data_IF_169889262941
#
_entry.id   IF_169889262941
#
_cell.length_a   1.000
_cell.length_b   1.000
_cell.length_c   1.000
_cell.angle_alpha   90.00
_cell.angle_beta   90.00
_cell.angle_gamma   90.00
#
_symmetry.space_group_name_H-M   'P 1'
#
loop_
_entity.id
_entity.type
_entity.pdbx_description
1 polymer ?
#
# COMPACT_ATOMS: atom_id res chain seq x y z
N UNK A 1 -0.75 19.20 5.64
CA UNK A 1 -1.71 17.88 6.11
C UNK A 1 -3.01 17.49 7.13
N UNK A 2 -3.81 17.18 6.36
CA UNK A 2 -5.21 17.30 7.06
C UNK A 2 -5.89 15.56 7.71
N UNK A 3 -5.56 15.57 8.86
CA UNK A 3 -5.97 14.02 9.34
C UNK A 3 -6.91 14.68 10.11
N UNK A 4 -7.78 14.68 9.94
CA UNK A 4 -9.36 14.38 10.84
C UNK A 4 -8.87 13.30 12.30
N UNK A 5 -8.45 14.06 13.24
CA UNK A 5 -8.59 12.81 14.69
C UNK A 5 -9.51 14.20 15.30
N UNK A 6 -10.15 13.76 16.33
CA UNK A 6 -11.29 14.10 17.22
C UNK A 6 -10.05 14.63 18.51
N UNK A 7 -10.21 15.95 18.74
CA UNK A 7 -9.53 16.84 19.46
C UNK A 7 -9.34 15.99 21.03
N UNK A 8 -8.12 15.70 21.30
CA UNK A 8 -7.58 16.32 22.94
C UNK A 8 -6.68 17.51 23.04
N UNK A 9 -7.21 18.42 23.82
CA UNK A 9 -6.25 19.53 23.93
C UNK A 9 -5.20 19.07 25.15
N UNK A 10 -3.74 19.66 24.46
CA UNK A 10 -2.42 19.39 25.10
C UNK A 10 -1.58 20.49 24.03
N UNK A 11 -1.49 21.77 24.49
CA UNK A 11 -0.48 22.88 24.60
C UNK A 11 0.94 22.56 24.47
N UNK A 12 1.60 21.89 23.33
CA UNK A 12 3.44 22.14 23.28
C UNK A 12 4.10 23.27 22.15
N UNK A 13 4.60 24.01 23.01
CA UNK A 13 6.07 24.29 22.58
C UNK A 13 6.22 25.06 21.17
N UNK A 14 6.27 26.25 20.82
CA UNK A 14 7.17 26.87 19.44
C UNK A 14 8.63 25.89 19.70
N UNK A 15 8.73 25.47 19.39
CA UNK A 15 10.84 25.43 18.84
C UNK A 15 11.11 24.33 18.52
N UNK A 16 11.73 24.06 16.87
CA UNK A 16 12.31 23.73 16.29
C UNK A 16 12.42 23.46 14.55
N UNK A 17 13.19 24.60 13.84
CA UNK A 17 13.52 24.73 12.70
C UNK A 17 13.23 23.19 11.94
N UNK A 18 12.30 23.32 10.76
CA UNK A 18 12.41 22.46 9.58
C UNK A 18 13.53 22.53 8.88
N UNK A 19 14.88 21.81 9.55
CA UNK A 19 16.19 22.14 8.57
C UNK A 19 15.54 21.34 6.96
N UNK A 20 15.78 21.77 6.00
CA UNK A 20 15.70 21.11 4.59
C UNK A 20 16.50 19.94 4.24
N UNK A 21 15.67 18.86 4.71
CA UNK A 21 16.25 17.83 3.72
C UNK A 21 16.40 17.42 2.92
N UNK A 22 18.03 17.54 2.79
CA UNK A 22 18.94 17.19 1.24
C UNK A 22 18.34 16.40 0.63
N UNK A 23 18.09 16.92 -0.59
CA UNK A 23 17.49 15.81 -1.44
C UNK A 23 18.89 14.67 -1.71
N UNK A 24 18.24 13.04 -1.56
CA UNK A 24 19.49 12.67 -1.83
C UNK A 24 18.96 12.01 -3.40
N UNK A 25 19.77 13.15 -4.35
CA UNK A 25 19.99 13.27 -5.98
C UNK A 25 19.98 11.25 -5.81
N UNK A 26 19.26 10.84 -6.59
CA UNK A 26 19.94 9.53 -6.70
C UNK A 26 21.01 9.56 -7.81
N UNK A 27 22.06 9.15 -7.34
CA UNK A 27 23.38 9.55 -8.33
C UNK A 27 23.11 7.69 -9.03
N UNK A 28 22.80 8.00 -10.06
CA UNK A 28 22.00 6.81 -10.83
C UNK A 28 23.91 6.09 -11.25
N UNK A 29 23.68 5.06 -11.55
CA UNK A 29 24.97 4.15 -11.39
C UNK A 29 26.10 4.75 -12.43
N UNK A 30 25.81 5.62 -13.88
CA UNK A 30 26.30 5.84 -14.64
C UNK A 30 26.52 7.48 -14.57
N UNK A 31 26.07 8.13 -13.60
CA UNK A 31 26.06 10.24 -13.66
C UNK A 31 27.81 10.48 -14.50
N UNK A 32 28.72 9.84 -14.69
CA UNK A 32 30.03 10.08 -14.81
C UNK A 32 30.45 9.23 -16.67
N UNK A 33 29.32 8.57 -17.08
CA UNK A 33 29.92 7.62 -18.70
C UNK A 33 29.50 8.60 -19.42
N UNK A 34 30.23 8.98 -20.41
CA UNK A 34 29.85 9.20 -21.71
C UNK A 34 28.77 8.62 -22.94
N UNK A 35 28.15 9.19 -23.02
CA UNK A 35 26.82 8.66 -23.35
C UNK A 35 26.72 7.08 -24.68
N UNK A 36 27.73 7.16 -25.31
CA UNK A 36 28.33 6.08 -26.35
C UNK A 36 28.45 5.07 -25.26
N UNK A 37 29.26 4.91 -23.85
CA UNK A 37 29.96 4.25 -23.30
C UNK A 37 28.83 3.18 -22.31
N UNK A 38 27.87 4.06 -22.45
CA UNK A 38 26.37 3.44 -21.73
C UNK A 38 25.82 2.48 -22.34
N UNK A 39 26.06 2.61 -23.56
CA UNK A 39 25.32 1.77 -25.19
C UNK A 39 26.07 0.77 -25.31
N UNK A 40 27.64 1.14 -25.48
CA UNK A 40 28.39 0.00 -25.61
C UNK A 40 28.30 -0.87 -24.75
N UNK A 41 28.57 -0.39 -23.26
CA UNK A 41 28.22 -1.49 -21.80
C UNK A 41 27.27 -2.47 -21.67
N UNK A 42 26.22 -2.02 -22.21
CA UNK A 42 24.81 -2.70 -22.35
C UNK A 42 24.86 -3.39 -23.63
N UNK A 43 25.51 -3.50 -24.90
CA UNK A 43 25.53 -3.92 -25.65
C UNK A 43 26.93 -5.05 -25.85
N UNK A 44 27.31 -4.85 -24.91
CA UNK A 44 28.66 -5.85 -24.88
C UNK A 44 28.41 -7.02 -23.58
N UNK A 45 27.39 -6.59 -22.47
CA UNK A 45 26.20 -7.16 -21.43
C UNK A 45 25.73 -8.33 -22.19
N UNK A 46 24.62 -7.61 -22.94
CA UNK A 46 24.13 -8.22 -23.75
C UNK A 46 24.74 -9.42 -24.75
N UNK A 47 25.64 -8.97 -25.54
CA UNK A 47 26.46 -10.22 -26.51
C UNK A 47 26.94 -11.67 -25.23
N UNK A 48 27.66 -11.31 -23.76
CA UNK A 48 27.80 -12.39 -23.75
C UNK A 48 26.77 -12.99 -22.65
N UNK A 49 25.62 -12.37 -22.32
CA UNK A 49 24.79 -13.17 -21.98
C UNK A 49 23.54 -14.20 -23.09
N UNK A 50 23.93 -13.58 -24.35
CA UNK A 50 23.57 -14.25 -25.60
C UNK A 50 24.38 -15.35 -26.12
N UNK A 51 25.31 -15.32 -25.99
CA UNK A 51 26.51 -16.42 -25.66
C UNK A 51 26.68 -17.79 -24.94
N UNK A 52 26.03 -17.45 -23.62
CA UNK A 52 25.47 -18.29 -22.25
C UNK A 52 24.20 -18.99 -22.25
N UNK A 53 23.10 -18.22 -23.83
CA UNK A 53 21.96 -18.84 -24.10
C UNK A 53 21.05 -18.17 -22.86
N UNK A 54 21.24 -17.42 -22.70
CA UNK A 54 20.53 -16.38 -22.29
C UNK A 54 19.32 -15.77 -22.80
N UNK A 55 17.67 -15.80 -22.09
CA UNK A 55 16.74 -15.48 -22.30
C UNK A 55 16.75 -14.13 -23.02
N UNK A 56 16.01 -14.05 -24.14
CA UNK A 56 15.78 -12.70 -24.75
C UNK A 56 15.05 -11.73 -24.07
N UNK A 57 13.82 -11.96 -23.52
CA UNK A 57 12.11 -11.44 -23.01
C UNK A 57 12.15 -11.31 -21.55
N UNK A 58 13.01 -12.22 -20.46
CA UNK A 58 12.57 -11.46 -19.00
C UNK A 58 14.40 -11.80 -18.53
N UNK A 59 14.36 -10.80 -17.84
CA UNK A 59 15.88 -11.13 -17.25
C UNK A 59 15.60 -11.96 -15.57
N UNK A 60 14.23 -12.09 -15.25
CA UNK A 60 13.39 -12.49 -13.88
C UNK A 60 12.78 -13.70 -14.25
N UNK A 61 13.32 -14.25 -13.43
CA UNK A 61 12.42 -15.86 -13.67
C UNK A 61 10.95 -15.66 -13.20
N UNK A 62 10.03 -16.42 -13.45
CA UNK A 62 8.85 -16.14 -13.11
C UNK A 62 8.50 -16.33 -11.65
N UNK A 63 7.76 -15.51 -10.82
CA UNK A 63 8.17 -15.38 -9.25
C UNK A 63 7.12 -17.19 -9.01
N UNK A 64 7.81 -17.56 -8.38
CA UNK A 64 7.50 -18.84 -8.07
C UNK A 64 7.17 -18.92 -6.46
N UNK A 65 5.32 -19.37 -6.41
CA UNK A 65 4.87 -18.93 -4.71
C UNK A 65 5.51 -20.56 -3.93
N UNK A 66 6.09 -19.95 -3.01
CA UNK A 66 6.37 -21.31 -1.77
C UNK A 66 5.57 -21.10 -0.68
N UNK A 67 4.04 -21.16 -1.71
CA UNK A 67 2.93 -21.91 -0.97
C UNK A 67 2.69 -20.77 0.21
N UNK A 68 1.61 -21.06 0.95
CA UNK A 68 0.40 -20.49 1.89
C UNK A 68 0.76 -21.04 3.22
N UNK A 69 2.01 -20.05 4.11
CA UNK A 69 2.15 -20.78 5.58
C UNK A 69 0.84 -20.35 6.25
N UNK A 70 0.53 -21.37 7.18
CA UNK A 70 -1.02 -20.72 8.08
C UNK A 70 0.17 -20.49 9.39
N UNK A 71 0.34 -18.91 9.54
CA UNK A 71 1.08 -18.54 10.71
C UNK A 71 0.79 -19.40 11.92
N UNK A 72 0.08 -19.46 12.46
CA UNK A 72 -0.72 -19.83 13.63
C UNK A 72 -0.69 -21.90 13.86
N UNK A 73 0.67 -21.92 12.98
CA UNK A 73 0.96 -23.72 13.52
C UNK A 73 1.40 -24.26 15.21
N UNK A 74 1.24 -22.72 15.76
CA UNK A 74 1.51 -23.07 16.87
C UNK A 74 -0.11 -22.72 17.88
N UNK A 75 -1.08 -23.70 18.13
CA UNK A 75 -1.68 -23.45 19.13
C UNK A 75 -2.44 -22.11 19.58
N UNK A 76 -3.50 -22.23 18.71
CA UNK A 76 -5.24 -21.58 19.07
C UNK A 76 -5.63 -22.12 17.82
N UNK A 77 -6.60 -23.16 17.80
CA UNK A 77 -8.35 -23.68 17.77
C UNK A 77 -8.45 -23.19 15.84
N UNK A 78 -7.57 -23.19 15.45
CA UNK A 78 -7.89 -23.28 13.95
C UNK A 78 -8.74 -21.69 13.53
N UNK A 79 -8.93 -20.52 14.69
CA UNK A 79 -9.41 -19.51 14.19
C UNK A 79 -8.15 -18.31 14.08
N UNK A 80 -8.42 -17.66 12.97
CA UNK A 80 -7.67 -16.53 12.44
C UNK A 80 -8.24 -15.15 12.72
N UNK A 81 -7.32 -14.47 14.02
CA UNK A 81 -7.36 -13.27 14.47
C UNK A 81 -7.94 -12.37 13.64
N UNK A 82 -9.03 -11.66 13.69
CA UNK A 82 -9.71 -10.72 12.84
C UNK A 82 -7.96 -9.74 12.51
N UNK A 83 -7.69 -9.21 11.96
CA UNK A 83 -6.67 -8.60 11.69
C UNK A 83 -7.20 -6.83 10.97
N UNK A 84 -6.55 -6.22 10.68
CA UNK A 84 -6.77 -4.64 10.08
C UNK A 84 -6.25 -4.31 8.25
N UNK A 85 -7.37 -4.32 7.64
CA UNK A 85 -7.20 -4.14 6.20
C UNK A 85 -5.89 -2.62 6.15
N UNK A 86 -4.79 -2.57 5.20
CA UNK A 86 -4.30 -1.38 5.71
C UNK A 86 -4.46 -1.54 4.03
N UNK A 87 -4.78 -0.23 3.20
CA UNK A 87 -4.71 0.51 2.04
C UNK A 87 -3.56 1.55 1.63
N UNK A 88 -2.42 1.17 1.37
CA UNK A 88 -1.98 2.73 1.39
C UNK A 88 -1.98 4.01 -0.03
N UNK A 89 -2.89 3.48 -1.32
CA UNK A 89 -3.51 3.72 -2.44
C UNK A 89 -5.11 3.30 -2.27
N UNK A 90 -5.71 4.19 -1.49
CA UNK A 90 -7.22 3.84 -1.37
C UNK A 90 -7.98 4.40 -2.21
N UNK A 91 -7.74 5.65 -3.05
CA UNK A 91 -8.77 5.82 -4.12
C UNK A 91 -9.74 6.29 -4.07
N UNK A 92 -10.74 5.93 -4.65
CA UNK A 92 -12.08 5.90 -4.42
C UNK A 92 -12.71 4.77 -2.98
N UNK A 93 -11.75 4.02 -2.22
CA UNK A 93 -12.27 3.62 -1.25
C UNK A 93 -13.04 2.22 -1.32
N UNK A 94 -12.35 1.32 -2.37
CA UNK A 94 -13.22 0.23 -2.78
C UNK A 94 -12.83 -0.92 -1.78
N UNK A 95 -11.67 -0.78 -1.87
CA UNK A 95 -10.77 -1.85 -0.32
C UNK A 95 -11.97 -1.61 1.03
N UNK A 96 -11.60 -0.91 1.12
CA UNK A 96 -12.52 0.23 2.46
C UNK A 96 -13.62 -0.14 2.38
N UNK A 97 -14.68 -0.51 1.62
CA UNK A 97 -16.00 -1.00 1.42
C UNK A 97 -16.09 -2.73 1.59
N UNK A 98 -14.85 -3.18 0.73
CA UNK A 98 -15.19 -4.54 1.17
C UNK A 98 -14.61 -4.93 2.04
N UNK A 99 -13.89 -4.28 2.67
CA UNK A 99 -13.69 -4.84 4.35
C UNK A 99 -14.83 -4.44 5.18
N UNK A 100 -15.48 -3.39 5.15
CA UNK A 100 -16.84 -2.97 5.85
C UNK A 100 -18.05 -4.31 5.78
N UNK A 101 -18.12 -4.42 4.59
CA UNK A 101 -18.92 -4.97 4.34
C UNK A 101 -18.40 -6.58 4.63
N UNK A 102 -17.34 -7.11 4.30
CA UNK A 102 -16.72 -8.33 5.45
C UNK A 102 -16.81 -8.28 7.05
N UNK A 103 -17.66 -7.15 7.60
CA UNK A 103 -16.91 -6.41 8.96
C UNK A 103 -15.63 -6.62 9.46
N UNK A 104 -14.97 -6.10 8.57
CA UNK A 104 -13.52 -6.13 9.30
C UNK A 104 -13.30 -4.84 9.22
N UNK A 105 -11.88 -4.02 10.42
CA UNK A 105 -11.57 -3.35 10.47
C UNK A 105 -10.47 -3.00 9.29
N UNK A 106 -10.24 -1.40 8.78
CA UNK A 106 -9.86 -1.22 7.79
C UNK A 106 -9.04 0.48 8.00
N UNK A 107 -7.96 0.64 7.37
CA UNK A 107 -7.61 1.76 7.42
C UNK A 107 -6.82 1.92 6.03
N UNK A 108 -7.34 3.14 5.54
CA UNK A 108 -6.94 3.36 4.05
C UNK A 108 -6.07 4.61 3.97
N UNK A 109 -5.48 5.59 3.18
CA UNK A 109 -4.47 6.55 2.79
C UNK A 109 -4.33 6.65 1.42
N UNK A 110 -4.80 7.86 1.36
CA UNK A 110 -4.58 9.02 0.21
C UNK A 110 -4.24 10.25 0.06
N UNK A 111 -3.65 10.47 -0.94
CA UNK A 111 -2.91 11.98 -1.51
C UNK A 111 -4.22 12.64 -1.94
N UNK A 112 -4.73 12.39 -2.75
CA UNK A 112 -5.64 13.23 -3.90
C UNK A 112 -6.95 13.66 -3.48
N UNK A 113 -7.27 14.55 -3.05
CA UNK A 113 -8.39 14.95 -1.89
C UNK A 113 -9.39 14.68 -2.73
N UNK A 114 -9.70 14.89 -4.44
CA UNK A 114 -10.71 14.27 -4.94
C UNK A 114 -11.21 13.07 -4.62
N UNK A 115 -10.03 12.41 -4.38
CA UNK A 115 -10.89 10.73 -4.52
C UNK A 115 -10.89 10.72 -2.45
N UNK A 116 -9.97 11.67 -1.98
CA UNK A 116 -10.58 11.28 -0.62
C UNK A 116 -12.35 11.75 -0.18
N UNK A 117 -12.39 13.01 -0.96
CA UNK A 117 -14.19 13.25 -0.60
C UNK A 117 -14.83 12.03 -1.29
N UNK A 118 -14.48 11.60 -2.45
CA UNK A 118 -15.20 10.51 -2.93
C UNK A 118 -15.27 9.23 -2.06
N UNK A 119 -14.28 8.81 -1.27
CA UNK A 119 -13.92 7.80 -0.79
C UNK A 119 -14.85 7.97 0.59
N UNK A 120 -14.63 9.14 1.17
CA UNK A 120 -15.73 9.00 2.48
C UNK A 120 -17.49 8.98 2.29
N UNK A 121 -17.82 9.85 1.18
CA UNK A 121 -18.75 9.68 0.62
C UNK A 121 -19.47 8.54 1.04
N UNK A 122 -18.76 7.42 -0.11
CA UNK A 122 -19.08 5.74 -0.09
C UNK A 122 -18.93 4.86 0.87
N UNK A 123 -17.73 5.26 1.46
CA UNK A 123 -17.73 4.35 2.65
C UNK A 123 -19.02 5.13 3.73
N UNK A 124 -19.20 6.55 4.12
CA UNK A 124 -20.08 6.74 5.08
C UNK A 124 -21.54 6.00 4.41
N UNK A 125 -22.07 5.82 3.12
CA UNK A 125 -22.99 5.01 2.71
C UNK A 125 -22.98 3.92 3.25
N UNK A 126 -22.18 3.25 2.86
CA UNK A 126 -22.00 2.05 2.84
C UNK A 126 -21.99 1.72 4.24
N UNK A 127 -21.63 2.34 5.52
CA UNK A 127 -22.03 2.14 6.99
C UNK A 127 -22.99 2.02 7.60
N UNK A 128 -23.67 3.31 6.97
CA UNK A 128 -24.64 3.75 7.42
C UNK A 128 -26.37 2.45 6.78
N UNK A 129 -25.82 2.01 5.79
CA UNK A 129 -26.31 1.01 5.34
C UNK A 129 -26.55 -0.49 6.13
N UNK A 130 -25.69 -0.62 6.68
CA UNK A 130 -24.80 -1.83 7.38
C UNK A 130 -25.55 -1.77 8.87
N UNK A 131 -25.35 -0.63 9.43
CA UNK A 131 -25.79 -0.54 10.35
C UNK A 131 -27.63 -0.40 10.46
N UNK A 132 -27.95 0.02 9.94
CA UNK A 132 -29.71 0.47 9.66
C UNK A 132 -29.99 -1.69 9.68
N UNK A 133 -29.24 -2.14 8.60
CA UNK A 133 -29.73 -3.42 8.48
C UNK A 133 -29.38 -4.68 9.90
N UNK A 134 -28.16 -4.08 10.51
CA UNK A 134 -28.04 -4.57 11.81
C UNK A 134 -28.93 -4.47 13.03
N UNK A 135 -29.45 -3.08 12.66
CA UNK A 135 -30.11 -2.68 13.98
C UNK A 135 -31.64 -3.29 14.00
N UNK A 136 -32.26 -3.49 12.12
CA UNK A 136 -33.36 -4.24 11.79
C UNK A 136 -33.45 -5.46 12.46
N UNK A 137 -32.41 -6.23 12.21
CA UNK A 137 -32.08 -8.00 12.93
C UNK A 137 -32.05 -7.92 14.27
N UNK A 138 -31.82 -7.01 15.13
CA UNK A 138 -32.07 -7.12 16.68
C UNK A 138 -33.27 -6.24 16.70
N UNK A 139 -33.92 -5.69 16.53
CA UNK A 139 -35.45 -5.48 17.05
C UNK A 139 -36.47 -6.54 16.48
N UNK A 140 -36.25 -7.59 15.61
CA UNK A 140 -37.32 -8.77 14.78
C UNK A 140 -36.97 -9.77 16.05
N UNK A 141 -36.20 -9.81 17.37
CA UNK A 141 -35.62 -11.01 18.10
C UNK A 141 -36.08 -10.50 19.37
#
# INVERSE_FOLDING_TARGET
MNAIKSAATGRMGRGAGWREALKKTYGGKNLGMAEQDKSRQMQGRLATARAVGGAHDTPFPAPEHVGWRTCCAMNFDNRTRPGVVLDPFAGAGTTLMAAERLGRRAIGIELNGDYICMARERIGRAIKRNTEQANRVYSEQ
#
